data_IF_395348753594
#
_entry.id   IF_395348753594
#
_cell.length_a   1.000
_cell.length_b   1.000
_cell.length_c   1.000
_cell.angle_alpha   90.00
_cell.angle_beta   90.00
_cell.angle_gamma   90.00
#
_symmetry.space_group_name_H-M   'P 1'
#
loop_
_entity.id
_entity.type
_entity.pdbx_description
1 polymer ?
#
# COMPACT_ATOMS: atom_id res chain seq x y z
N UNK A 1 -27.45 -83.21 11.36
CA UNK A 1 -25.99 -82.53 12.77
C UNK A 1 -26.23 -81.13 11.66
N UNK A 2 -27.23 -80.15 12.15
CA UNK A 2 -27.11 -79.11 11.40
C UNK A 2 -26.47 -78.02 12.43
N UNK A 3 -26.06 -77.34 12.14
CA UNK A 3 -24.94 -75.79 13.07
C UNK A 3 -25.90 -74.89 12.35
N UNK A 4 -26.61 -73.77 12.84
CA UNK A 4 -27.14 -72.73 12.65
C UNK A 4 -25.93 -71.56 13.27
N UNK A 5 -25.32 -70.78 11.99
CA UNK A 5 -24.43 -70.01 12.66
C UNK A 5 -25.29 -67.99 12.82
N UNK A 6 -25.35 -67.86 13.56
CA UNK A 6 -26.50 -66.58 14.24
C UNK A 6 -25.20 -65.40 14.10
N UNK A 7 -25.41 -64.51 12.45
CA UNK A 7 -24.73 -63.43 12.71
C UNK A 7 -25.49 -62.67 13.67
N UNK A 8 -25.13 -61.94 14.30
CA UNK A 8 -25.46 -60.60 14.88
C UNK A 8 -24.83 -59.38 14.01
N UNK A 9 -25.54 -58.51 13.87
CA UNK A 9 -25.68 -57.48 13.42
C UNK A 9 -25.74 -55.96 14.21
N UNK A 10 -24.18 -55.23 14.57
CA UNK A 10 -24.18 -54.75 14.99
C UNK A 10 -24.37 -53.27 14.16
N UNK A 11 -25.70 -52.92 14.47
CA UNK A 11 -25.70 -51.43 14.71
C UNK A 11 -25.30 -49.98 14.97
N UNK A 12 -24.32 -49.80 14.53
CA UNK A 12 -23.13 -48.63 14.97
C UNK A 12 -23.60 -47.47 14.39
N UNK A 13 -24.35 -46.47 15.20
CA UNK A 13 -24.96 -45.32 15.42
C UNK A 13 -23.57 -44.76 15.62
N UNK A 14 -22.90 -44.09 14.02
CA UNK A 14 -21.73 -42.85 14.11
C UNK A 14 -23.09 -41.48 13.97
N UNK A 15 -22.56 -41.17 15.58
CA UNK A 15 -22.83 -39.99 15.28
C UNK A 15 -21.67 -38.97 14.71
N UNK A 16 -22.48 -37.87 14.02
CA UNK A 16 -21.71 -37.56 12.88
C UNK A 16 -21.45 -35.69 13.80
N UNK A 17 -20.33 -35.99 14.38
CA UNK A 17 -20.29 -34.73 15.19
C UNK A 17 -19.67 -33.94 14.29
N UNK A 18 -20.55 -32.55 14.28
CA UNK A 18 -20.43 -31.25 13.66
C UNK A 18 -19.18 -30.77 14.47
N UNK A 19 -17.46 -30.95 14.47
CA UNK A 19 -16.71 -30.30 14.74
C UNK A 19 -17.13 -29.22 14.15
N UNK A 20 -17.24 -27.83 14.77
CA UNK A 20 -17.13 -26.55 14.27
C UNK A 20 -15.90 -26.08 14.64
N UNK A 21 -15.46 -26.27 13.56
CA UNK A 21 -13.99 -25.70 13.96
C UNK A 21 -14.21 -24.26 13.37
N UNK A 22 -14.32 -23.49 14.85
CA UNK A 22 -13.92 -22.20 15.28
C UNK A 22 -12.55 -22.04 13.54
N UNK A 23 -13.13 -21.70 12.61
CA UNK A 23 -12.22 -20.34 11.72
C UNK A 23 -11.48 -19.76 12.59
N UNK A 24 -10.44 -19.73 13.37
CA UNK A 24 -9.64 -18.50 13.91
C UNK A 24 -9.12 -18.01 12.68
N UNK A 25 -9.91 -16.57 12.48
CA UNK A 25 -9.39 -15.78 11.62
C UNK A 25 -8.29 -15.27 12.10
N UNK A 26 -6.98 -15.55 11.93
CA UNK A 26 -5.78 -15.36 12.82
C UNK A 26 -5.52 -13.98 11.34
N UNK A 27 -5.37 -13.15 11.92
CA UNK A 27 -4.48 -11.91 10.85
C UNK A 27 -3.69 -12.90 9.83
N UNK A 28 -3.70 -12.87 8.63
CA UNK A 28 -2.33 -13.76 8.46
C UNK A 28 -1.02 -13.06 8.69
N UNK A 29 -0.28 -13.77 9.50
CA UNK A 29 1.84 -13.45 9.93
C UNK A 29 1.90 -12.45 8.73
N UNK A 30 2.45 -11.54 9.67
CA UNK A 30 2.55 -9.88 8.16
C UNK A 30 3.96 -10.38 7.81
N UNK A 31 3.98 -10.54 6.34
CA UNK A 31 4.91 -10.71 5.81
C UNK A 31 5.54 -9.75 5.57
N UNK A 32 7.40 -9.52 6.28
CA UNK A 32 8.27 -8.23 6.57
C UNK A 32 8.73 -8.48 5.07
N UNK A 33 8.62 -7.38 4.53
CA UNK A 33 9.47 -6.95 2.93
C UNK A 33 11.12 -7.70 3.10
N UNK A 34 11.03 -9.00 2.22
CA UNK A 34 12.86 -9.17 2.39
C UNK A 34 13.80 -7.66 2.41
N UNK A 35 14.58 -7.60 2.86
CA UNK A 35 15.51 -6.58 2.17
C UNK A 35 16.58 -6.47 1.52
N UNK A 36 16.21 -5.53 0.14
CA UNK A 36 16.79 -5.84 -1.02
C UNK A 36 18.11 -6.31 -0.98
N UNK A 37 18.58 -7.42 -1.50
CA UNK A 37 19.76 -7.91 -1.65
C UNK A 37 20.71 -7.46 -2.48
N UNK A 38 20.63 -6.56 -3.56
CA UNK A 38 21.08 -6.09 -4.06
C UNK A 38 22.30 -4.87 -3.18
N UNK A 39 23.70 -5.53 -3.55
CA UNK A 39 24.53 -4.89 -2.74
C UNK A 39 24.40 -3.16 -3.58
N UNK A 40 24.79 -2.03 -2.18
CA UNK A 40 24.79 -0.60 -3.13
C UNK A 40 25.53 -0.39 -4.01
N UNK A 41 25.21 -0.08 -5.08
CA UNK A 41 26.03 0.68 -6.06
C UNK A 41 27.26 1.47 -5.76
N UNK A 42 27.66 1.50 -5.93
CA UNK A 42 29.07 2.41 -5.64
C UNK A 42 28.73 4.31 -5.62
N UNK A 43 27.76 4.15 -6.28
CA UNK A 43 27.74 5.98 -6.43
C UNK A 43 26.00 6.58 -6.26
N UNK A 44 25.56 5.48 -5.39
CA UNK A 44 24.36 5.71 -4.81
C UNK A 44 23.97 7.09 -3.84
N UNK A 45 22.71 7.99 -4.32
CA UNK A 45 22.52 9.10 -3.49
C UNK A 45 21.40 8.58 -2.79
N UNK A 46 21.34 8.69 -1.41
CA UNK A 46 20.05 8.60 -0.77
C UNK A 46 19.14 9.40 -0.55
N UNK A 47 17.63 9.50 -0.93
CA UNK A 47 17.16 10.87 -0.53
C UNK A 47 15.70 9.61 0.31
N UNK A 48 15.36 10.97 1.81
CA UNK A 48 14.65 10.61 2.60
C UNK A 48 13.04 11.08 2.77
N UNK A 49 12.39 10.50 1.45
CA UNK A 49 11.03 10.96 1.89
C UNK A 49 10.23 11.70 2.87
N UNK A 50 9.81 13.15 2.92
CA UNK A 50 9.55 14.36 3.93
C UNK A 50 7.70 14.69 4.14
N UNK A 51 7.77 14.93 4.83
CA UNK A 51 6.02 15.64 5.67
C UNK A 51 5.42 16.20 4.57
N UNK A 52 6.32 16.71 3.27
CA UNK A 52 5.22 17.03 2.27
C UNK A 52 5.34 16.42 1.52
N UNK A 53 4.86 15.18 1.69
CA UNK A 53 4.43 13.79 0.40
C UNK A 53 3.04 13.26 1.09
N UNK A 54 2.31 13.33 0.13
CA UNK A 54 0.82 13.28 0.26
C UNK A 54 0.40 11.86 -0.58
N UNK A 55 -0.25 10.98 -0.13
CA UNK A 55 -0.88 10.53 -1.15
C UNK A 55 -2.32 10.42 -1.11
N UNK A 56 -3.22 10.59 -2.14
CA UNK A 56 -4.72 9.99 -2.73
C UNK A 56 -5.22 9.04 -3.09
N UNK A 57 -6.63 8.85 -2.58
CA UNK A 57 -7.15 7.31 -3.17
C UNK A 57 -8.64 7.72 -3.38
N UNK A 58 -8.65 7.43 -4.65
CA UNK A 58 -9.96 6.99 -5.17
C UNK A 58 -10.59 5.75 -5.11
N UNK A 59 -11.72 5.97 -5.10
CA UNK A 59 -12.66 4.69 -5.32
C UNK A 59 -14.03 5.20 -5.82
N UNK A 60 -14.27 4.27 -7.48
CA UNK A 60 -15.52 4.90 -7.44
C UNK A 60 -16.35 4.18 -7.82
N UNK A 61 -17.43 4.10 -6.76
CA UNK A 61 -18.42 3.35 -6.74
C UNK A 61 -19.87 3.72 -7.35
N UNK A 62 -20.21 2.79 -8.10
CA UNK A 62 -21.62 3.55 -8.90
C UNK A 62 -22.50 4.19 -7.86
N UNK A 63 -22.71 3.70 -6.46
CA UNK A 63 -23.73 4.64 -5.69
C UNK A 63 -22.70 5.61 -4.99
N UNK A 64 -21.14 5.87 -4.80
CA UNK A 64 -21.08 6.11 -3.90
C UNK A 64 -19.02 6.59 -4.43
N UNK A 65 -18.57 8.08 -4.81
CA UNK A 65 -16.88 8.19 -5.19
C UNK A 65 -16.87 8.24 -3.84
N UNK A 66 -15.91 7.32 -3.30
CA UNK A 66 -14.96 7.89 -1.76
C UNK A 66 -13.83 8.67 -1.95
N UNK A 67 -13.31 9.61 -1.90
CA UNK A 67 -12.20 10.15 -1.80
C UNK A 67 -11.26 9.89 -0.41
N UNK A 68 -10.33 9.77 0.04
CA UNK A 68 -9.68 9.52 0.77
C UNK A 68 -7.60 9.68 0.50
N UNK A 69 -7.28 10.21 1.22
CA UNK A 69 -5.45 10.24 1.36
C UNK A 69 -5.17 10.20 2.53
N UNK A 70 -4.09 10.31 3.06
CA UNK A 70 -2.80 10.36 3.91
C UNK A 70 -1.90 11.42 3.09
N UNK A 71 -1.37 12.75 4.11
CA UNK A 71 -0.38 13.45 4.40
C UNK A 71 1.75 12.83 5.40
N UNK A 72 0.86 11.36 5.50
CA UNK A 72 1.65 10.70 6.47
C UNK A 72 2.92 9.59 5.69
N UNK A 73 3.32 9.89 4.57
CA UNK A 73 4.45 9.20 3.51
C UNK A 73 5.70 9.45 4.14
N UNK A 74 6.49 8.26 4.67
CA UNK A 74 8.20 8.20 4.55
C UNK A 74 8.82 7.33 3.72
N UNK A 75 10.15 7.00 3.99
CA UNK A 75 11.21 6.13 3.21
C UNK A 75 12.34 6.83 2.71
N UNK A 76 12.70 5.55 1.77
CA UNK A 76 13.97 6.36 1.41
C UNK A 76 13.98 5.34 0.30
N UNK A 77 15.27 6.37 -1.26
CA UNK A 77 15.19 6.11 -2.39
C UNK A 77 16.82 6.52 -2.80
N UNK A 78 17.46 4.62 -2.66
CA UNK A 78 18.54 5.22 -3.02
C UNK A 78 18.56 5.21 -4.92
N UNK A 79 19.53 6.30 -5.83
CA UNK A 79 19.52 6.21 -6.76
C UNK A 79 21.24 6.68 -7.59
N UNK A 80 21.09 6.03 -7.95
CA UNK A 80 22.17 6.04 -9.14
C UNK A 80 21.78 7.34 -10.62
N UNK A 81 22.66 8.29 -10.39
CA UNK A 81 22.46 9.31 -11.20
C UNK A 81 23.32 8.55 -12.85
N UNK A 82 23.81 8.27 -12.92
CA UNK A 82 24.74 7.55 -14.28
C UNK A 82 23.81 6.39 -14.89
N UNK A 83 22.57 6.16 -13.73
CA UNK A 83 22.29 4.45 -14.10
C UNK A 83 20.95 4.26 -13.36
N UNK A 84 19.97 5.28 -13.68
CA UNK A 84 18.36 5.24 -12.78
C UNK A 84 17.60 3.85 -13.50
N UNK A 85 18.32 3.51 -13.59
CA UNK A 85 17.58 1.79 -13.66
C UNK A 85 17.74 1.04 -12.62
N UNK A 86 18.84 1.49 -11.35
CA UNK A 86 19.53 0.56 -10.51
C UNK A 86 18.59 1.12 -9.44
N UNK A 87 17.96 2.02 -9.51
CA UNK A 87 17.29 2.81 -8.27
C UNK A 87 16.31 1.54 -7.66
N UNK A 88 16.57 1.71 -6.50
CA UNK A 88 16.19 1.11 -5.27
C UNK A 88 15.25 1.98 -4.16
N UNK A 89 13.91 1.85 -3.54
CA UNK A 89 13.70 1.90 -2.50
C UNK A 89 12.19 1.41 -2.16
N UNK A 90 11.90 2.72 -0.94
CA UNK A 90 10.74 2.14 -0.16
C UNK A 90 9.91 3.14 0.24
N UNK A 91 8.37 3.04 -0.17
CA UNK A 91 7.51 4.16 0.18
C UNK A 91 6.49 3.82 1.17
N UNK A 92 6.23 4.45 2.32
CA UNK A 92 5.31 3.73 3.23
C UNK A 92 4.21 4.77 3.60
N UNK A 93 3.15 4.53 3.67
CA UNK A 93 1.95 5.42 3.92
C UNK A 93 1.15 4.59 5.56
N UNK A 94 0.93 6.46 6.47
CA UNK A 94 0.56 5.26 7.85
C UNK A 94 -0.66 5.65 7.37
N UNK A 95 -1.34 4.38 7.37
CA UNK A 95 -2.94 4.18 7.40
C UNK A 95 -3.63 4.45 8.75
N UNK A 96 -2.61 4.71 9.52
CA UNK A 96 -3.57 5.41 10.85
C UNK A 96 -3.75 6.91 10.66
N UNK A 97 -3.28 7.89 9.84
CA UNK A 97 -3.60 8.75 9.61
C UNK A 97 -4.62 9.14 8.07
N UNK A 98 -5.16 8.04 7.62
CA UNK A 98 -5.82 8.18 6.06
C UNK A 98 -6.81 8.90 6.76
N UNK A 99 -7.81 9.74 6.11
CA UNK A 99 -8.75 10.17 6.00
C UNK A 99 -9.43 10.58 5.03
N UNK A 100 -11.12 10.22 5.02
CA UNK A 100 -12.13 10.54 3.79
C UNK A 100 -12.32 12.09 3.60
N UNK A 101 -12.90 12.28 2.43
CA UNK A 101 -12.95 13.65 2.31
C UNK A 101 -14.43 13.78 1.03
N UNK A 102 -15.00 12.68 1.25
CA UNK A 102 -15.85 12.07 0.58
C UNK A 102 -16.88 13.43 0.18
N UNK A 103 -17.95 13.59 1.10
CA UNK A 103 -18.71 14.36 1.32
C UNK A 103 -18.58 16.04 1.40
N UNK A 104 -17.56 16.74 1.88
CA UNK A 104 -17.13 17.74 2.53
C UNK A 104 -17.94 17.67 3.99
N UNK A 105 -18.48 17.19 4.35
CA UNK A 105 -19.49 17.13 5.61
C UNK A 105 -18.32 16.73 6.59
N UNK A 106 -17.89 16.91 7.92
CA UNK A 106 -16.71 16.54 8.95
C UNK A 106 -17.62 15.51 9.35
N UNK A 107 -18.39 15.48 9.84
CA UNK A 107 -19.12 14.24 10.59
C UNK A 107 -19.31 13.03 9.60
N UNK A 108 -19.98 13.64 8.85
CA UNK A 108 -19.64 12.17 7.77
C UNK A 108 -18.05 11.47 7.17
N UNK A 109 -18.01 12.72 6.42
CA UNK A 109 -16.17 12.31 6.59
C UNK A 109 -15.63 11.23 7.66
N UNK A 110 -15.86 12.23 9.02
CA UNK A 110 -15.12 11.42 10.36
C UNK A 110 -15.83 9.74 10.57
N UNK A 111 -16.96 9.68 10.25
CA UNK A 111 -17.38 8.09 10.11
C UNK A 111 -17.32 7.11 9.20
N UNK A 112 -16.82 7.83 7.61
CA UNK A 112 -16.36 7.31 6.51
C UNK A 112 -15.15 6.76 7.34
N UNK A 113 -14.08 7.69 8.15
CA UNK A 113 -12.49 7.58 8.10
C UNK A 113 -12.62 6.58 8.92
N UNK A 114 -13.80 6.28 9.94
CA UNK A 114 -13.83 5.50 10.76
C UNK A 114 -13.52 3.91 10.47
N UNK A 115 -15.10 3.88 9.85
CA UNK A 115 -15.24 2.38 9.01
C UNK A 115 -13.97 1.95 7.63
N UNK A 116 -13.03 3.36 7.23
CA UNK A 116 -11.90 2.58 6.76
C UNK A 116 -11.04 2.17 7.22
N UNK A 117 -10.57 3.03 8.40
CA UNK A 117 -9.90 2.27 9.49
C UNK A 117 -9.85 1.11 10.12
N UNK A 118 -11.47 0.93 10.30
CA UNK A 118 -11.78 -0.76 10.79
C UNK A 118 -11.51 -1.82 9.85
N UNK A 119 -11.71 -1.45 8.29
CA UNK A 119 -11.09 -2.37 7.82
C UNK A 119 -10.06 -2.66 7.02
N UNK A 120 -9.45 -1.81 7.66
CA UNK A 120 -7.78 -1.85 7.66
C UNK A 120 -7.23 -2.35 8.35
N UNK A 121 -8.12 -2.53 9.69
CA UNK A 121 -7.55 -3.17 11.03
C UNK A 121 -6.72 -1.90 11.71
N UNK A 122 -7.11 -1.11 11.28
CA UNK A 122 -5.97 0.24 12.19
C UNK A 122 -6.49 1.14 12.86
N UNK A 123 -7.72 0.72 13.40
CA UNK A 123 -8.68 1.83 13.66
C UNK A 123 -8.42 1.93 15.04
N UNK A 124 -8.38 2.80 16.26
CA UNK A 124 -8.62 3.25 17.45
C UNK A 124 -9.77 3.72 18.08
N UNK A 125 -9.47 3.31 19.35
CA UNK A 125 -10.52 4.15 20.73
C UNK A 125 -11.78 3.17 20.56
N UNK A 126 -12.88 3.43 20.07
CA UNK A 126 -14.28 3.06 20.29
C UNK A 126 -14.64 1.96 18.63
N UNK A 127 -13.94 2.40 17.73
CA UNK A 127 -14.16 1.77 16.63
C UNK A 127 -12.92 0.89 16.11
N UNK A 128 -11.97 0.63 16.94
CA UNK A 128 -10.53 -0.41 16.86
C UNK A 128 -10.48 -0.74 18.48
N UNK A 129 -10.89 -2.08 17.91
CA UNK A 129 -11.04 -3.13 19.78
C UNK A 129 -9.79 -4.60 19.27
N UNK A 130 -9.23 -3.99 18.35
CA UNK A 130 -8.18 -5.19 17.99
C UNK A 130 -6.92 -5.34 19.19
N UNK A 131 -6.38 -6.04 19.37
CA UNK A 131 -4.95 -5.95 19.76
C UNK A 131 -3.86 -4.90 19.16
N UNK A 132 -3.19 -4.27 19.61
CA UNK A 132 -2.19 -2.94 19.80
C UNK A 132 -1.01 -4.21 18.43
N UNK A 133 -0.69 -4.99 18.57
CA UNK A 133 0.30 -5.63 18.18
C UNK A 133 -0.23 -5.83 16.58
N UNK A 134 -1.69 -6.15 16.86
CA UNK A 134 -2.43 -6.40 15.11
C UNK A 134 -2.52 -5.07 14.45
N UNK A 135 -2.81 -4.28 15.22
CA UNK A 135 -2.93 -3.04 14.39
C UNK A 135 -1.72 -2.09 14.24
N UNK A 136 -0.43 -2.50 14.82
CA UNK A 136 0.89 -2.34 14.35
C UNK A 136 1.36 -2.87 13.07
N UNK A 137 1.07 -4.13 12.83
CA UNK A 137 1.50 -4.93 11.47
C UNK A 137 0.49 -4.23 10.59
N UNK A 138 -0.74 -4.11 10.49
CA UNK A 138 -1.41 -3.24 9.70
C UNK A 138 -1.69 -1.81 9.59
N UNK A 139 -0.40 -1.14 9.91
CA UNK A 139 0.03 0.57 10.11
C UNK A 139 0.06 1.02 9.31
N UNK A 140 0.87 -0.01 8.07
CA UNK A 140 1.82 0.75 7.11
C UNK A 140 1.38 0.05 5.88
N UNK A 141 0.71 1.07 4.37
CA UNK A 141 0.82 0.42 3.23
C UNK A 141 2.52 0.63 2.98
N UNK A 142 2.94 -0.29 2.07
CA UNK A 142 4.35 -0.31 1.73
C UNK A 142 4.37 -0.84 0.19
N UNK A 143 5.34 0.05 -0.43
CA UNK A 143 5.67 -0.05 -2.09
C UNK A 143 7.21 -0.30 -2.10
N UNK A 144 7.74 -1.21 -2.07
CA UNK A 144 8.98 -1.66 -2.29
C UNK A 144 9.15 -1.96 -3.44
N UNK A 145 10.24 -1.13 -4.22
CA UNK A 145 10.67 -0.95 -5.65
C UNK A 145 11.49 -2.11 -5.76
N UNK A 146 11.68 -2.64 -6.65
CA UNK A 146 12.73 -3.85 -7.10
C UNK A 146 13.18 -3.68 -8.31
N UNK A 147 12.47 -3.56 -9.33
CA UNK A 147 13.16 -2.59 -10.75
C UNK A 147 12.38 -1.27 -11.11
N UNK A 148 13.55 -0.87 -12.43
CA UNK A 148 12.69 0.45 -12.98
C UNK A 148 13.21 0.27 -14.45
N UNK A 149 12.04 0.29 -15.04
CA UNK A 149 12.36 0.96 -16.70
C UNK A 149 11.54 1.55 -17.36
N UNK A 150 11.06 1.63 -18.68
CA UNK A 150 10.66 2.74 -18.96
C UNK A 150 11.25 3.96 -19.06
N UNK A 151 12.33 3.94 -18.82
CA UNK A 151 13.08 5.34 -18.73
C UNK A 151 13.11 6.11 -19.95
N UNK A 152 12.79 7.54 -19.35
CA UNK A 152 12.05 8.57 -20.75
C UNK A 152 14.36 8.74 -20.78
N UNK A 153 14.90 8.87 -20.01
CA UNK A 153 16.48 8.73 -20.23
C UNK A 153 17.47 7.58 -19.01
N UNK A 154 18.44 7.32 -19.24
CA UNK A 154 18.93 6.28 -18.25
C UNK A 154 19.72 6.89 -17.72
N UNK A 155 20.83 7.96 -18.11
CA UNK A 155 21.54 8.61 -17.67
C UNK A 155 20.80 9.91 -16.88
N UNK A 156 20.57 10.17 -15.64
CA UNK A 156 20.26 11.65 -15.56
C UNK A 156 21.04 13.12 -15.68
N UNK A 157 22.54 12.64 -15.79
CA UNK A 157 23.59 13.53 -16.45
C UNK A 157 23.39 14.12 -17.61
N UNK A 158 22.88 13.60 -18.71
CA UNK A 158 22.24 13.81 -19.86
C UNK A 158 21.24 14.78 -20.30
N UNK A 159 20.25 14.81 -19.24
CA UNK A 159 18.91 15.34 -19.69
C UNK A 159 19.25 16.95 -18.99
N UNK A 160 19.01 17.91 -20.13
CA UNK A 160 19.34 19.11 -20.21
C UNK A 160 18.02 19.53 -19.28
N UNK A 161 18.53 20.63 -17.92
CA UNK A 161 17.80 21.61 -17.07
C UNK A 161 17.19 22.06 -17.45
N UNK A 162 15.58 22.30 -17.43
CA UNK A 162 14.63 23.07 -17.03
C UNK A 162 14.36 24.12 -16.37
N UNK A 163 14.16 25.60 -15.95
CA UNK A 163 13.79 26.22 -14.93
C UNK A 163 12.79 26.07 -14.21
N UNK A 164 12.64 25.73 -13.30
CA UNK A 164 11.00 26.12 -12.63
C UNK A 164 11.44 27.03 -10.73
N UNK A 165 10.74 27.96 -11.00
CA UNK A 165 11.33 29.35 -10.39
C UNK A 165 12.84 29.71 -10.09
N UNK A 166 13.18 29.37 -9.24
CA UNK A 166 14.71 30.18 -8.58
C UNK A 166 15.75 28.46 -8.74
N UNK A 167 14.91 27.20 -9.11
CA UNK A 167 15.49 26.25 -9.23
C UNK A 167 15.90 25.63 -10.54
N UNK A 168 16.76 24.87 -10.96
CA UNK A 168 17.22 23.91 -11.86
C UNK A 168 16.39 22.63 -11.70
N UNK A 169 15.63 22.03 -12.83
CA UNK A 169 14.95 21.00 -12.60
C UNK A 169 15.51 19.75 -13.82
N UNK A 170 15.76 18.31 -13.54
CA UNK A 170 16.03 17.62 -14.22
C UNK A 170 14.97 16.64 -14.16
N UNK A 171 14.31 16.33 -15.03
CA UNK A 171 12.74 15.25 -15.31
C UNK A 171 12.95 13.78 -16.14
N UNK A 172 12.66 12.91 -15.05
CA UNK A 172 12.65 11.78 -16.22
C UNK A 172 11.44 11.29 -15.46
N UNK A 173 10.52 10.38 -16.40
CA UNK A 173 9.50 9.28 -16.35
C UNK A 173 9.93 8.06 -16.42
N UNK A 174 9.73 7.09 -15.65
CA UNK A 174 10.13 5.63 -15.48
C UNK A 174 8.57 5.05 -15.15
N UNK A 175 8.78 3.84 -15.06
CA UNK A 175 7.61 2.69 -14.54
C UNK A 175 8.82 2.11 -13.68
N UNK A 176 7.92 2.18 -12.84
CA UNK A 176 8.58 1.18 -10.92
C UNK A 176 7.98 -0.60 -10.98
N UNK A 177 8.77 -1.19 -10.98
CA UNK A 177 8.19 -2.91 -10.77
C UNK A 177 8.54 -3.19 -9.20
N UNK A 178 7.76 -3.31 -8.53
CA UNK A 178 7.56 -3.44 -7.05
C UNK A 178 6.55 -4.11 -6.19
N UNK A 179 6.94 -4.56 -5.24
CA UNK A 179 5.71 -4.60 -4.23
C UNK A 179 4.86 -4.24 -3.52
N UNK A 180 3.56 -4.52 -3.38
CA UNK A 180 2.48 -3.43 -2.46
C UNK A 180 2.39 -4.34 -1.33
N UNK A 181 2.70 -4.05 -0.43
CA UNK A 181 2.07 -4.45 1.14
C UNK A 181 1.18 -3.56 1.77
N UNK A 182 -0.40 -4.04 1.56
CA UNK A 182 -1.03 -3.82 2.56
C UNK A 182 -1.71 -4.85 3.55
N UNK A 183 -2.11 -4.78 4.53
CA UNK A 183 -3.01 -5.64 5.66
C UNK A 183 -2.36 -6.63 4.91
N UNK A 184 -1.23 -6.83 5.64
CA UNK A 184 -0.40 -8.25 5.34
C UNK A 184 -0.31 -8.73 4.40
N UNK A 185 -0.69 -8.35 3.32
CA UNK A 185 -0.21 -9.03 2.29
C UNK A 185 0.34 -8.16 1.21
N UNK A 186 1.55 -9.23 0.47
CA UNK A 186 2.35 -8.63 -0.92
C UNK A 186 1.69 -9.09 -2.13
N UNK A 187 1.56 -8.03 -2.97
CA UNK A 187 1.33 -8.23 -4.21
C UNK A 187 1.91 -7.40 -5.40
N UNK A 188 2.63 -7.67 -6.71
CA UNK A 188 2.95 -7.16 -7.22
C UNK A 188 2.32 -6.19 -7.63
N UNK A 189 2.61 -4.96 -8.34
CA UNK A 189 2.32 -3.57 -8.88
C UNK A 189 3.36 -2.79 -9.51
N UNK A 190 2.87 -2.47 -10.30
CA UNK A 190 3.57 -1.48 -11.30
C UNK A 190 3.31 -0.12 -10.54
N UNK A 191 4.56 1.01 -10.99
CA UNK A 191 3.66 2.44 -11.17
C UNK A 191 4.66 3.29 -11.89
N UNK A 192 3.27 3.92 -12.50
CA UNK A 192 3.93 5.15 -13.62
C UNK A 192 4.53 6.01 -13.28
N UNK A 193 5.52 6.88 -12.71
CA UNK A 193 5.76 8.16 -12.20
C UNK A 193 6.70 9.20 -12.98
N UNK A 194 6.89 10.11 -13.36
CA UNK A 194 7.38 11.28 -13.51
C UNK A 194 8.49 11.94 -11.64
N UNK A 195 9.43 11.79 -12.03
CA UNK A 195 10.42 12.38 -11.26
C UNK A 195 11.21 13.15 -11.49
N UNK A 196 11.00 14.48 -11.03
CA UNK A 196 11.64 15.94 -10.84
C UNK A 196 12.69 15.88 -9.75
N UNK A 197 14.40 16.32 -10.50
CA UNK A 197 15.41 16.05 -9.57
C UNK A 197 15.54 18.02 -9.54
N UNK A 198 15.88 18.53 -8.39
CA UNK A 198 15.69 20.00 -8.53
C UNK A 198 16.82 20.09 -7.48
N UNK A 199 17.54 21.39 -8.21
CA UNK A 199 19.08 21.99 -8.00
C UNK A 199 19.48 23.76 -7.85
N UNK A 200 20.10 23.78 -7.15
CA UNK A 200 20.19 24.83 -7.20
C UNK A 200 20.89 25.29 -8.54
N UNK A 201 20.80 26.87 -8.80
CA UNK A 201 21.61 27.30 -9.98
C UNK A 201 22.93 26.98 -10.61
N UNK A 202 23.62 26.44 -11.26
CA UNK A 202 24.73 25.85 -11.54
C UNK A 202 25.32 24.71 -11.11
N UNK A 203 24.49 24.21 -10.11
CA UNK A 203 25.06 22.93 -9.29
C UNK A 203 25.13 21.81 -10.49
N UNK A 204 26.27 20.76 -9.94
CA UNK A 204 26.73 19.80 -10.66
C UNK A 204 24.97 19.18 -10.76
N UNK A 205 24.80 17.91 -11.96
CA UNK A 205 23.81 17.07 -11.89
C UNK A 205 24.03 15.80 -11.21
N UNK A 206 24.80 15.36 -10.49
CA UNK A 206 24.99 14.88 -9.15
C UNK A 206 24.52 15.03 -7.56
N UNK A 207 24.25 16.71 -7.89
CA UNK A 207 23.68 16.94 -6.49
C UNK A 207 22.40 17.55 -5.98
N UNK A 208 21.51 16.96 -6.16
CA UNK A 208 20.31 17.55 -6.58
C UNK A 208 19.85 17.71 -4.95
N UNK A 209 19.15 18.92 -4.52
CA UNK A 209 18.81 19.33 -3.14
C UNK A 209 17.44 18.34 -3.05
N UNK A 210 16.81 17.92 -3.53
CA UNK A 210 15.60 17.39 -3.37
C UNK A 210 14.90 16.60 -4.92
N UNK A 211 14.16 15.41 -4.85
CA UNK A 211 13.35 15.21 -5.81
C UNK A 211 11.78 15.49 -5.56
N UNK A 212 11.24 15.03 -6.60
CA UNK A 212 9.49 14.85 -6.39
C UNK A 212 9.21 13.80 -7.70
N UNK A 213 8.47 12.89 -6.93
CA UNK A 213 7.71 12.19 -7.28
C UNK A 213 6.15 11.90 -8.05
N UNK A 214 5.58 11.86 -8.94
CA UNK A 214 4.57 12.34 -9.28
C UNK A 214 3.75 10.89 -9.58
N UNK A 215 2.76 10.52 -9.84
CA UNK A 215 1.82 9.14 -10.59
C UNK A 215 1.49 10.14 -11.66
N UNK A 216 1.71 9.43 -13.14
CA UNK A 216 1.73 9.81 -14.24
C UNK A 216 0.20 9.40 -14.34
N UNK A 217 -0.30 7.87 -13.73
CA UNK A 217 -1.69 7.27 -13.79
C UNK A 217 -1.68 6.56 -12.59
N UNK A 218 -3.10 6.71 -11.59
CA UNK A 218 -3.03 5.66 -10.73
C UNK A 218 -2.65 4.25 -10.54
N UNK A 219 -2.10 4.17 -9.52
CA UNK A 219 -1.32 2.62 -8.95
C UNK A 219 -2.85 1.98 -8.40
N UNK A 220 -3.33 0.81 -8.95
CA UNK A 220 -4.84 -0.01 -8.41
C UNK A 220 -4.48 -0.81 -7.83
N UNK A 221 -5.01 -0.80 -6.70
CA UNK A 221 -4.82 -1.72 -5.32
C UNK A 221 -6.30 -2.25 -5.14
N UNK A 222 -6.58 -3.92 -5.79
CA UNK A 222 -7.70 -4.32 -5.20
C UNK A 222 -8.10 -4.79 -3.92
N UNK A 223 -8.85 -4.33 -3.40
CA UNK A 223 -9.38 -4.70 -1.77
C UNK A 223 -9.38 -6.32 -1.47
N UNK A 224 -9.42 -7.57 -2.52
CA UNK A 224 -9.83 -8.77 -2.57
C UNK A 224 -8.04 -9.52 -2.36
N UNK A 225 -7.44 -9.03 -3.25
CA UNK A 225 -5.65 -8.83 -3.31
C UNK A 225 -4.60 -8.85 -2.02
N UNK A 226 -5.58 -7.71 -1.06
CA UNK A 226 -5.21 -7.47 0.56
C UNK A 226 -5.87 -8.10 1.41
N UNK A 227 -6.73 -8.72 1.37
CA UNK A 227 -7.91 -8.93 2.33
C UNK A 227 -8.38 -7.89 2.94
N UNK A 228 -8.89 -6.75 1.92
CA UNK A 228 -9.53 -5.88 2.93
C UNK A 228 -11.19 -5.76 2.47
N UNK A 229 -11.51 -5.98 3.67
CA UNK A 229 -12.88 -5.96 3.19
C UNK A 229 -13.81 -5.09 4.70
N UNK A 230 -15.63 -5.66 4.88
CA UNK A 230 -15.92 -5.12 5.54
C UNK A 230 -15.94 -6.12 6.88
N UNK A 231 -15.34 -4.90 8.19
CA UNK A 231 -14.44 -6.23 9.36
C UNK A 231 -15.86 -4.89 10.38
N UNK A 232 -15.73 -5.24 11.29
CA UNK A 232 -16.35 -4.68 12.41
C UNK A 232 -15.20 -3.87 13.40
N UNK A 233 -15.21 -3.17 14.58
CA UNK A 233 -14.38 -2.95 15.49
C UNK A 233 -13.53 -4.31 16.43
N UNK A 234 -13.84 -5.70 16.18
CA UNK A 234 -13.01 -6.43 16.74
C UNK A 234 -12.62 -7.67 15.35
N UNK A 235 -12.83 -6.88 14.58
CA UNK A 235 -11.78 -7.41 13.25
C UNK A 235 -13.17 -8.66 12.89
N UNK A 236 -13.82 -8.81 12.76
CA UNK A 236 -14.99 -9.57 12.55
C UNK A 236 -15.72 -9.54 11.13
N UNK A 237 -16.00 -10.24 10.40
CA UNK A 237 -16.89 -9.72 8.72
C UNK A 237 -17.68 -9.23 9.19
N UNK A 238 -18.38 -7.82 9.16
CA UNK A 238 -19.89 -7.52 9.66
C UNK A 238 -21.12 -8.34 8.57
N UNK A 239 -21.81 -8.52 9.48
CA UNK A 239 -23.20 -9.01 8.64
C UNK A 239 -23.12 -7.93 7.72
N UNK A 240 -23.61 -8.46 5.73
CA UNK A 240 -24.64 -7.69 5.36
C UNK A 240 -23.97 -6.54 4.96
N UNK A 241 -22.54 -6.55 5.05
CA UNK A 241 -21.32 -5.39 4.54
C UNK A 241 -21.33 -5.39 3.07
N UNK A 242 -20.95 -6.95 3.09
CA UNK A 242 -20.49 -7.62 1.47
C UNK A 242 -21.16 -7.07 0.34
N UNK A 243 -23.09 -6.70 0.67
CA UNK A 243 -23.39 -5.63 -0.36
C UNK A 243 -22.84 -4.13 -0.61
N UNK A 244 -21.77 -3.62 0.15
CA UNK A 244 -21.41 -2.44 -0.30
C UNK A 244 -20.25 -2.35 -1.13
N UNK A 245 -19.52 -3.26 -1.30
CA UNK A 245 -18.94 -3.85 -2.26
C UNK A 245 -19.30 -3.86 -3.74
N UNK A 246 -18.62 -3.27 -4.62
CA UNK A 246 -19.24 -2.91 -5.81
C UNK A 246 -20.96 -2.12 -6.30
N UNK A 247 -20.83 -1.37 -4.59
CA UNK A 247 -22.31 0.05 -5.15
C UNK A 247 -21.67 0.60 -4.40
N UNK A 248 -21.51 1.05 -2.81
CA UNK A 248 -21.02 2.01 -2.14
C UNK A 248 -19.54 2.35 -2.20
N UNK A 249 -19.14 0.71 -1.85
CA UNK A 249 -17.46 0.93 -2.19
C UNK A 249 -17.11 0.43 -3.33
N UNK A 250 -15.54 0.74 -4.02
CA UNK A 250 -15.59 0.06 -4.83
C UNK A 250 -14.72 -1.42 -4.50
N UNK A 251 -14.66 -2.27 -5.35
CA UNK A 251 -13.80 -3.23 -5.40
C UNK A 251 -12.08 -3.01 -5.05
N UNK A 252 -11.62 -1.84 -5.87
CA UNK A 252 -10.38 -1.47 -5.96
C UNK A 252 -10.43 0.43 -5.70
N UNK A 253 -9.16 0.63 -4.82
CA UNK A 253 -8.55 2.13 -5.13
C UNK A 253 -7.55 2.34 -5.66
N UNK A 254 -7.70 3.28 -6.65
CA UNK A 254 -6.75 3.87 -7.61
C UNK A 254 -5.42 4.72 -6.74
N UNK A 255 -4.38 4.47 -6.55
CA UNK A 255 -3.32 5.14 -5.51
C UNK A 255 -3.01 6.65 -6.07
N UNK A 256 -3.03 7.65 -6.35
CA UNK A 256 -1.91 9.02 -6.85
C UNK A 256 -0.95 9.47 -5.63
N UNK A 257 0.35 9.26 -5.95
CA UNK A 257 1.64 9.74 -5.40
C UNK A 257 1.75 11.11 -5.79
N UNK A 258 2.12 11.77 -4.26
CA UNK A 258 2.62 13.74 -4.84
C UNK A 258 3.75 13.22 -3.46
N UNK A 259 5.30 12.91 -3.57
CA UNK A 259 5.96 12.60 -2.76
C UNK A 259 6.97 13.80 -3.29
N UNK A 260 7.76 13.88 -2.03
CA UNK A 260 9.17 14.97 -2.03
C UNK A 260 10.23 13.96 -0.82
N UNK A 261 11.49 14.08 -1.47
CA UNK A 261 12.54 13.46 -1.04
C UNK A 261 13.51 14.37 -1.21
N UNK A 262 14.36 14.58 0.23
CA UNK A 262 15.38 15.26 0.64
C UNK A 262 16.67 14.62 0.49
N UNK A 263 17.48 15.12 -0.50
CA UNK A 263 18.89 14.34 -0.29
C UNK A 263 19.44 14.08 0.95
N UNK A 264 20.22 13.42 1.32
CA UNK A 264 20.69 12.90 2.44
C UNK A 264 22.67 13.02 2.15
N UNK A 265 23.19 13.41 3.26
CA UNK A 265 24.52 13.73 3.49
C UNK A 265 24.91 12.44 2.54
#
# INVERSE_FOLDING_TARGET
MKRAITIAIVAGIAAVGCDDKKATNLAPAASSLAPSTVAPFAKTMKFAIDAKSSTSIDMPAPKEHIKAGTDAATGTLDVDFTNLASTRGEVKADLTTLSTKTFGDADKDKTQTGHARTWLEVADGEEGKLPDDVKATNRYAVYAIRSVDKLSATDLTKVAPTKDGADEVRTVSATTHGELLIHGHKVERDADVDVAFHYAPGTAADKPKFLTVKSKTPMRATLADHDVKPRDGFGKIAKGAFNLLGTKVAEFADVTLDLRANAQP
#
